data_IF_920060691338
#
_entry.id   IF_920060691338
#
_cell.length_a   1.000
_cell.length_b   1.000
_cell.length_c   1.000
_cell.angle_alpha   90.00
_cell.angle_beta   90.00
_cell.angle_gamma   90.00
#
_symmetry.space_group_name_H-M   'P 1'
#
loop_
_entity.id
_entity.type
_entity.pdbx_description
1 polymer ?
#
# COMPACT_ATOMS: atom_id res chain seq x y z
N UNK A 1 -11.97 2.44 -18.44
CA UNK A 1 -10.89 2.38 -19.03
C UNK A 1 -9.82 1.14 -18.80
N UNK A 2 -9.51 -0.08 -19.25
CA UNK A 2 -9.25 -1.23 -19.27
C UNK A 2 -7.94 -1.06 -18.89
N UNK A 3 -7.23 -0.91 -17.54
CA UNK A 3 -5.74 -1.22 -17.38
C UNK A 3 -5.84 -2.55 -16.55
N UNK A 4 -4.91 -2.95 -16.29
CA UNK A 4 -4.35 -4.24 -15.60
C UNK A 4 -2.91 -3.90 -15.62
N UNK A 5 -2.77 -4.67 -13.98
CA UNK A 5 -1.39 -4.63 -13.70
C UNK A 5 -1.16 -6.02 -12.58
N UNK A 6 -0.15 -6.23 -12.70
CA UNK A 6 0.26 -7.63 -11.60
C UNK A 6 0.74 -7.38 -10.51
N UNK A 7 0.98 -8.22 -9.44
CA UNK A 7 1.61 -7.56 -7.95
C UNK A 7 2.26 -8.98 -7.84
N UNK A 8 2.78 -9.35 -7.09
CA UNK A 8 3.14 -10.72 -6.31
C UNK A 8 2.97 -10.91 -4.78
N UNK A 9 2.27 -11.81 -4.61
CA UNK A 9 1.50 -11.92 -2.97
C UNK A 9 1.50 -13.41 -3.00
N UNK A 10 1.97 -13.85 -1.69
CA UNK A 10 2.12 -14.85 -1.35
C UNK A 10 2.16 -16.45 -2.27
N UNK A 11 3.15 -15.95 -3.44
CA UNK A 11 3.66 -16.80 -4.08
C UNK A 11 3.11 -17.36 -6.04
N UNK A 12 1.39 -16.01 -5.61
CA UNK A 12 0.92 -15.78 -6.80
C UNK A 12 1.56 -14.66 -7.36
N UNK A 13 1.19 -14.75 -8.73
CA UNK A 13 0.96 -13.59 -9.30
C UNK A 13 -0.73 -13.07 -9.42
N UNK A 14 -1.16 -11.87 -9.05
CA UNK A 14 -2.05 -11.37 -9.27
C UNK A 14 -2.54 -10.19 -9.91
N UNK A 15 -3.06 -10.53 -11.11
CA UNK A 15 -4.23 -9.47 -11.74
C UNK A 15 -4.84 -8.28 -11.24
N UNK A 16 -4.35 -6.89 -10.78
CA UNK A 16 -5.16 -6.09 -10.38
C UNK A 16 -5.62 -5.32 -11.34
N UNK A 17 -7.06 -4.78 -11.64
CA UNK A 17 -8.13 -3.70 -12.61
C UNK A 17 -8.33 -2.52 -11.40
N UNK A 18 -8.19 -1.45 -12.51
CA UNK A 18 -9.00 -0.44 -11.84
C UNK A 18 -10.32 -0.16 -12.16
N UNK A 19 -11.10 0.15 -11.66
CA UNK A 19 -12.19 0.99 -12.86
C UNK A 19 -12.19 2.71 -11.67
N UNK A 20 -12.55 3.40 -12.58
CA UNK A 20 -12.21 4.83 -12.73
C UNK A 20 -13.72 5.01 -12.40
N UNK A 21 -14.03 6.07 -11.51
CA UNK A 21 -15.12 6.36 -11.26
C UNK A 21 -15.22 8.38 -11.89
N UNK A 22 -15.81 8.54 -12.64
CA UNK A 22 -15.84 9.66 -13.29
C UNK A 22 -16.34 10.74 -12.22
N UNK A 23 -15.48 11.90 -12.20
CA UNK A 23 -15.74 12.93 -11.19
C UNK A 23 -16.91 13.82 -11.32
N UNK A 24 -17.43 13.91 -12.54
CA UNK A 24 -18.81 14.13 -12.39
C UNK A 24 -19.83 13.68 -11.70
N UNK A 25 -19.91 12.57 -11.54
CA UNK A 25 -20.63 11.35 -10.89
C UNK A 25 -21.12 12.24 -9.81
N UNK A 26 -20.08 12.64 -8.54
CA UNK A 26 -20.11 12.84 -7.27
C UNK A 26 -19.41 14.46 -7.41
N UNK A 27 -18.88 14.99 -7.91
CA UNK A 27 -18.38 16.59 -7.67
C UNK A 27 -16.98 16.29 -7.00
N UNK A 28 -16.12 15.09 -7.18
CA UNK A 28 -15.10 14.83 -6.56
C UNK A 28 -14.06 14.66 -7.67
N UNK A 29 -12.79 14.59 -7.11
CA UNK A 29 -12.04 13.76 -7.88
C UNK A 29 -12.00 12.90 -8.82
N UNK A 30 -10.97 12.38 -9.55
CA UNK A 30 -10.76 10.90 -9.99
C UNK A 30 -10.84 10.02 -8.97
N UNK A 31 -11.81 9.12 -8.78
CA UNK A 31 -11.59 7.74 -8.02
C UNK A 31 -11.27 6.47 -8.41
N UNK A 32 -9.96 5.60 -7.96
CA UNK A 32 -9.99 4.26 -8.92
C UNK A 32 -10.26 3.48 -8.11
N UNK A 33 -11.00 2.58 -8.44
CA UNK A 33 -11.59 1.84 -7.39
C UNK A 33 -10.43 0.32 -8.04
N UNK A 34 -9.79 -0.32 -7.03
CA UNK A 34 -8.96 -1.84 -7.52
C UNK A 34 -9.95 -3.14 -7.38
N UNK A 35 -9.48 -3.45 -8.32
CA UNK A 35 -10.37 -5.73 -7.91
C UNK A 35 -9.09 -6.42 -8.24
N UNK A 36 -8.92 -7.72 -7.39
CA UNK A 36 -8.54 -9.05 -8.09
C UNK A 36 -9.61 -9.51 -8.25
N UNK A 37 -10.86 -9.21 -8.58
CA UNK A 37 -11.84 -10.23 -8.66
C UNK A 37 -12.06 -10.21 -10.04
N UNK A 38 -11.06 -10.97 -11.18
CA UNK A 38 -11.22 -10.90 -12.67
C UNK A 38 -10.62 -12.64 -12.47
N UNK A 39 -11.24 -12.59 -14.04
CA UNK A 39 -11.01 -13.58 -14.85
C UNK A 39 -9.59 -13.91 -14.80
N UNK A 40 -8.93 -15.30 -14.91
CA UNK A 40 -7.17 -15.54 -14.57
C UNK A 40 -6.76 -15.51 -13.13
N UNK A 41 -7.47 -15.23 -12.20
CA UNK A 41 -6.48 -14.98 -10.75
C UNK A 41 -6.82 -16.44 -10.41
N UNK A 42 -6.96 -17.15 -9.58
CA UNK A 42 -7.10 -18.18 -8.66
C UNK A 42 -8.36 -17.75 -7.66
N UNK A 43 -8.66 -18.63 -7.22
CA UNK A 43 -9.80 -18.44 -6.57
C UNK A 43 -9.71 -17.97 -5.28
N UNK A 44 -8.52 -18.08 -4.50
CA UNK A 44 -7.75 -17.53 -3.65
C UNK A 44 -7.64 -15.45 -3.94
N UNK A 45 -6.79 -15.40 -5.10
CA UNK A 45 -6.36 -13.79 -5.59
C UNK A 45 -7.85 -13.65 -5.85
N UNK A 46 -8.62 -13.80 -6.21
CA UNK A 46 -10.03 -12.91 -6.44
C UNK A 46 -10.87 -12.60 -5.01
N UNK A 47 -10.35 -13.53 -4.35
CA UNK A 47 -11.56 -12.93 -2.92
C UNK A 47 -10.89 -12.05 -2.53
N UNK A 48 -9.28 -11.46 -2.54
CA UNK A 48 -8.58 -10.72 -1.87
C UNK A 48 -9.35 -9.45 -1.44
N UNK A 49 -9.66 -8.87 -2.97
CA UNK A 49 -11.30 -7.39 -2.72
C UNK A 49 -12.59 -7.77 -2.58
N UNK A 50 -12.64 -9.27 -1.71
CA UNK A 50 -14.23 -9.06 -1.77
C UNK A 50 -14.63 -8.30 -0.29
N UNK A 51 -13.87 -8.09 0.67
CA UNK A 51 -14.49 -7.98 1.87
C UNK A 51 -13.32 -6.84 2.22
N UNK A 52 -14.02 -5.59 2.83
CA UNK A 52 -13.32 -4.36 3.66
C UNK A 52 -12.69 -5.63 4.87
N UNK A 53 -11.54 -5.19 5.24
CA UNK A 53 -10.80 -5.51 6.83
C UNK A 53 -11.12 -6.77 7.12
N UNK A 54 -10.25 -8.02 6.30
CA UNK A 54 -10.71 -9.01 6.44
C UNK A 54 -10.18 -9.49 8.01
N UNK A 55 -10.74 -10.85 8.16
CA UNK A 55 -10.16 -11.01 9.37
C UNK A 55 -8.87 -11.88 9.34
N UNK A 56 -8.34 -12.70 8.19
CA UNK A 56 -7.30 -13.42 7.55
C UNK A 56 -6.03 -12.52 7.48
N UNK A 57 -5.21 -12.57 8.15
CA UNK A 57 -4.07 -12.03 8.09
C UNK A 57 -3.37 -11.91 6.60
N UNK A 58 -3.10 -12.95 5.95
CA UNK A 58 -3.16 -13.28 4.55
C UNK A 58 -3.84 -12.58 3.87
N UNK A 59 -5.20 -12.52 3.57
CA UNK A 59 -5.96 -11.18 2.82
C UNK A 59 -5.82 -10.25 3.30
N UNK A 60 -5.75 -9.57 4.52
CA UNK A 60 -5.37 -8.61 5.11
C UNK A 60 -4.09 -7.92 4.35
N UNK A 61 -3.25 -8.46 4.23
CA UNK A 61 -1.86 -8.08 4.08
C UNK A 61 -1.69 -8.33 2.25
N UNK A 62 -2.57 -8.92 2.14
CA UNK A 62 -2.48 -8.80 0.21
C UNK A 62 -3.70 -7.69 -0.48
N UNK A 63 -4.70 -7.44 0.69
CA UNK A 63 -5.51 -5.78 0.36
C UNK A 63 -4.82 -4.88 0.36
N UNK A 64 -3.45 -4.74 1.14
CA UNK A 64 -2.40 -3.46 1.29
C UNK A 64 -1.49 -4.20 0.18
N UNK A 65 -1.26 -4.66 -0.16
CA UNK A 65 0.13 -5.06 -1.55
C UNK A 65 -0.81 -4.33 -3.05
N UNK A 66 -2.36 -4.95 -2.44
CA UNK A 66 -3.13 -4.48 -4.44
C UNK A 66 -3.40 -3.05 -4.09
N UNK A 67 -3.83 -2.89 -2.85
CA UNK A 67 -3.77 -1.03 -2.65
C UNK A 67 -2.40 -0.62 -3.09
N UNK A 68 -1.34 -0.65 -2.25
CA UNK A 68 -0.06 0.52 -2.39
C UNK A 68 0.25 0.13 -3.58
N UNK A 69 1.12 -1.45 -4.33
CA UNK A 69 2.28 -1.76 -5.07
C UNK A 69 1.08 -1.57 -6.13
N UNK A 70 0.03 -2.42 -6.31
CA UNK A 70 -1.15 -2.14 -7.09
C UNK A 70 -1.68 -1.19 -7.55
N UNK A 71 -2.05 0.03 -6.76
CA UNK A 71 -2.38 1.39 -6.83
C UNK A 71 -1.08 2.22 -7.54
N UNK A 72 -0.11 1.69 -6.67
CA UNK A 72 1.16 2.80 -8.13
C UNK A 72 1.39 2.32 -9.33
N UNK A 73 1.43 1.04 -9.66
CA UNK A 73 1.31 0.37 -10.53
C UNK A 73 0.32 1.04 -11.92
N UNK A 74 -1.13 1.19 -11.55
CA UNK A 74 -2.03 1.73 -12.05
C UNK A 74 -2.00 2.96 -12.21
N UNK A 75 -1.85 3.52 -11.25
CA UNK A 75 -1.87 4.85 -11.94
C UNK A 75 -0.14 5.07 -13.09
N UNK A 76 0.43 5.09 -13.17
CA UNK A 76 1.21 5.01 -13.92
C UNK A 76 1.28 4.15 -15.16
N UNK A 77 0.83 2.69 -15.01
CA UNK A 77 0.20 2.55 -16.61
C UNK A 77 -1.35 3.35 -16.59
N UNK A 78 -1.87 3.92 -16.64
CA UNK A 78 -2.57 5.04 -16.83
C UNK A 78 -2.39 6.41 -17.04
N UNK A 79 -1.02 6.58 -17.15
CA UNK A 79 0.18 7.92 -18.09
C UNK A 79 -0.11 8.76 -17.00
N UNK A 80 -0.76 8.29 -15.28
CA UNK A 80 -1.25 9.61 -14.56
C UNK A 80 0.50 9.54 -13.69
N UNK A 81 0.81 10.77 -13.48
CA UNK A 81 1.93 11.54 -13.17
C UNK A 81 1.35 11.89 -11.55
N UNK A 82 2.40 11.93 -10.44
CA UNK A 82 1.87 12.51 -8.89
C UNK A 82 2.99 12.97 -8.61
N UNK A 83 2.88 14.10 -7.89
CA UNK A 83 3.98 14.98 -6.89
C UNK A 83 3.75 14.15 -5.90
N UNK A 84 3.32 13.77 -5.14
CA UNK A 84 3.12 12.91 -3.47
C UNK A 84 1.96 12.20 -3.55
N UNK A 85 2.24 10.99 -2.75
CA UNK A 85 1.31 9.99 -2.22
C UNK A 85 1.25 10.46 -0.82
N UNK A 86 -0.20 10.53 -0.73
CA UNK A 86 -0.87 10.80 0.63
C UNK A 86 -1.18 9.26 0.55
N UNK A 87 -0.66 8.85 2.12
CA UNK A 87 -0.64 7.58 3.06
C UNK A 87 -1.89 7.89 4.22
N UNK A 88 -2.94 7.59 3.82
CA UNK A 88 -3.92 7.35 4.88
C UNK A 88 -4.29 6.23 5.59
N UNK A 89 -3.33 6.34 7.10
CA UNK A 89 -2.98 4.98 7.98
C UNK A 89 -1.73 4.38 6.86
N UNK A 90 -1.32 3.41 7.61
CA UNK A 90 -0.34 2.01 7.31
C UNK A 90 -1.10 1.09 5.90
N UNK A 91 -1.80 1.63 5.94
CA UNK A 91 -2.80 0.24 5.11
C UNK A 91 -1.99 0.60 3.45
N UNK A 92 -1.44 1.86 3.21
CA UNK A 92 -0.77 2.21 1.74
C UNK A 92 0.32 2.28 2.01
N UNK A 93 1.56 1.66 2.96
CA UNK A 93 2.52 1.74 3.08
C UNK A 93 3.29 1.18 1.67
N UNK A 94 2.68 -0.37 1.48
CA UNK A 94 3.35 -0.84 -0.10
C UNK A 94 3.61 -0.10 -1.07
N UNK A 95 2.97 1.45 -1.55
CA UNK A 95 3.20 2.30 -2.36
C UNK A 95 4.98 2.62 -2.18
N UNK A 96 5.00 3.36 -1.18
CA UNK A 96 6.29 3.65 -0.71
C UNK A 96 7.42 2.26 -0.57
N UNK A 97 7.18 1.46 -0.88
CA UNK A 97 8.16 0.53 -0.66
C UNK A 97 7.98 0.07 -2.29
N UNK A 98 7.27 0.19 -3.23
CA UNK A 98 6.93 0.25 -4.77
C UNK A 98 8.22 1.15 -4.96
N UNK A 99 7.62 2.84 -4.70
CA UNK A 99 8.60 3.66 -4.65
C UNK A 99 10.16 3.22 -4.54
N UNK A 100 10.03 2.89 -4.01
CA UNK A 100 11.72 2.79 -3.10
C UNK A 100 12.57 1.57 -3.88
N UNK A 101 11.81 0.61 -4.73
CA UNK A 101 12.12 0.03 -5.74
C UNK A 101 12.49 0.51 -6.81
N UNK A 102 11.31 1.54 -7.41
CA UNK A 102 11.67 2.00 -8.55
C UNK A 102 12.93 3.13 -8.56
N UNK A 103 13.35 4.02 -6.81
CA UNK A 103 14.47 4.66 -7.25
C UNK A 103 15.54 4.29 -6.77
N UNK A 104 15.64 2.67 -6.70
CA UNK A 104 16.77 1.72 -6.49
C UNK A 104 17.58 1.75 -5.45
N UNK A 105 16.44 1.67 -4.48
CA UNK A 105 16.55 2.00 -2.81
C UNK A 105 17.00 3.01 -2.41
N UNK A 106 16.79 4.41 -2.98
CA UNK A 106 16.82 5.85 -2.52
C UNK A 106 16.06 6.60 -1.81
N UNK A 107 16.09 5.91 -0.19
CA UNK A 107 15.12 6.20 0.76
C UNK A 107 14.39 8.07 0.55
N UNK A 108 15.72 8.76 0.26
CA UNK A 108 15.50 10.51 -0.10
C UNK A 108 14.67 10.70 -0.59
N UNK A 109 14.64 9.78 -2.23
CA UNK A 109 13.88 10.16 -3.29
C UNK A 109 12.16 9.74 -2.70
N UNK A 110 12.09 8.71 -2.77
CA UNK A 110 10.65 8.32 -1.95
C UNK A 110 10.38 9.33 -1.00
N UNK A 111 11.32 9.91 0.35
CA UNK A 111 10.56 11.10 0.85
C UNK A 111 10.37 11.84 0.44
N UNK A 112 10.73 12.41 -0.21
CA UNK A 112 10.20 13.25 -1.19
C UNK A 112 8.64 13.69 -2.12
N UNK A 113 8.44 12.30 -1.85
CA UNK A 113 6.67 11.79 -2.84
C UNK A 113 5.96 11.04 -2.02
N UNK A 114 6.27 11.04 -0.68
CA UNK A 114 5.48 10.35 0.34
C UNK A 114 4.94 11.59 1.53
N UNK A 115 3.80 11.35 2.05
CA UNK A 115 3.45 11.86 3.17
C UNK A 115 2.03 11.06 3.68
N UNK A 116 2.17 11.28 5.00
CA UNK A 116 1.72 10.01 5.58
C UNK A 116 0.64 10.48 6.86
N UNK A 117 -0.66 10.47 7.16
CA UNK A 117 -1.28 10.84 8.27
C UNK A 117 -1.63 9.41 8.95
N UNK A 118 -1.94 9.56 10.12
CA UNK A 118 -1.72 8.78 11.74
C UNK A 118 -3.58 9.40 11.97
N UNK A 119 -4.19 8.54 11.79
CA UNK A 119 -5.39 8.53 12.51
C UNK A 119 -5.86 7.82 14.06
N UNK A 120 -4.69 7.00 14.39
CA UNK A 120 -5.25 5.66 15.84
C UNK A 120 -3.90 6.49 16.80
N UNK A 121 -4.23 6.92 17.69
CA UNK A 121 -3.21 6.99 18.90
C UNK A 121 -3.18 5.97 19.55
N UNK A 122 -3.70 4.75 19.65
CA UNK A 122 -3.48 3.47 20.51
C UNK A 122 -2.67 2.95 19.86
N UNK A 123 -1.56 2.02 20.78
CA UNK A 123 -1.01 0.77 20.21
C UNK A 123 -1.90 -0.06 19.32
N UNK A 124 -2.66 -0.08 20.20
CA UNK A 124 -3.38 -1.83 19.55
C UNK A 124 -4.35 -1.05 18.04
N UNK A 125 -4.29 -0.06 17.88
CA UNK A 125 -4.81 0.48 16.54
C UNK A 125 -3.64 0.77 15.45
N UNK A 126 -2.43 0.04 15.59
CA UNK A 126 -1.16 0.32 14.41
C UNK A 126 -0.99 -1.47 14.26
N UNK A 127 -1.26 -1.69 13.02
CA UNK A 127 -0.79 -2.57 12.79
C UNK A 127 0.74 -3.28 12.60
N UNK A 128 1.11 -4.44 13.24
CA UNK A 128 2.45 -4.90 13.20
C UNK A 128 2.25 -6.20 12.81
N UNK A 129 3.19 -6.41 11.86
CA UNK A 129 2.95 -8.46 11.56
C UNK A 129 4.76 -8.72 11.48
N UNK A 130 4.56 -10.03 11.85
CA UNK A 130 5.98 -10.44 11.51
C UNK A 130 6.81 -10.28 10.19
N UNK A 131 7.98 -9.83 9.98
CA UNK A 131 8.83 -9.50 8.49
C UNK A 131 8.26 -10.05 7.96
N UNK A 132 8.73 -11.28 7.90
CA UNK A 132 8.74 -12.58 7.24
C UNK A 132 7.33 -12.95 6.23
N UNK A 133 6.18 -12.96 7.27
CA UNK A 133 5.02 -12.93 7.08
C UNK A 133 4.67 -11.68 5.30
N UNK A 134 5.21 -10.78 6.32
CA UNK A 134 5.18 -9.46 5.32
C UNK A 134 6.21 -9.76 3.50
N UNK A 135 7.16 -10.43 3.89
CA UNK A 135 8.10 -10.88 2.77
C UNK A 135 7.18 -12.22 1.78
N UNK A 136 6.47 -12.72 2.69
CA UNK A 136 5.65 -13.70 1.55
C UNK A 136 5.01 -13.06 0.72
N UNK A 137 4.25 -11.67 1.94
CA UNK A 137 3.05 -11.04 1.26
C UNK A 137 3.66 -10.28 -0.22
N UNK A 138 4.62 -10.10 -0.30
CA UNK A 138 5.22 -9.41 -1.24
C UNK A 138 4.65 -7.81 -1.15
N UNK A 139 5.19 -7.51 0.04
CA UNK A 139 4.61 -6.15 0.77
C UNK A 139 5.54 -5.26 0.25
N UNK A 140 6.57 -5.78 0.33
CA UNK A 140 8.66 -4.66 0.41
C UNK A 140 8.33 -4.53 -1.05
N UNK A 141 7.69 -5.34 -1.97
CA UNK A 141 7.89 -4.93 -3.45
C UNK A 141 9.60 -5.26 -4.08
N UNK A 142 10.07 -6.52 -3.45
CA UNK A 142 11.55 -7.12 -3.87
C UNK A 142 12.39 -6.10 -2.72
N UNK A 143 12.20 -5.40 -1.46
CA UNK A 143 12.84 -4.82 -0.79
C UNK A 143 13.95 -6.11 -0.11
N UNK A 144 15.03 -5.77 0.51
CA UNK A 144 15.65 -7.08 1.73
C UNK A 144 15.20 -7.13 2.73
N UNK A 145 15.18 -8.01 3.42
CA UNK A 145 14.63 -8.30 4.65
C UNK A 145 14.93 -7.34 6.02
N UNK A 146 17.04 -7.07 5.56
CA UNK A 146 17.53 -6.58 6.10
C UNK A 146 17.34 -5.06 5.93
N UNK A 147 16.63 -4.55 5.21
CA UNK A 147 16.45 -3.04 4.84
C UNK A 147 15.34 -2.99 5.26
N UNK A 148 14.05 -3.97 5.25
CA UNK A 148 12.95 -3.82 5.64
C UNK A 148 12.59 -3.95 7.78
N UNK A 149 13.26 -4.72 8.02
CA UNK A 149 14.09 -4.83 10.00
C UNK A 149 14.55 -3.00 9.88
N UNK A 150 15.27 -2.21 9.19
CA UNK A 150 15.97 -1.06 9.64
C UNK A 150 14.04 0.17 9.51
N UNK A 151 13.34 -0.45 8.75
CA UNK A 151 12.53 0.54 8.63
C UNK A 151 11.26 0.30 9.76
N UNK A 152 11.01 -0.70 9.50
CA UNK A 152 10.02 -0.70 10.46
C UNK A 152 10.10 -2.22 11.84
N UNK A 153 11.35 -2.47 11.68
CA UNK A 153 11.45 -3.61 13.02
C UNK A 153 11.15 -5.13 12.77
N UNK A 154 11.63 -5.59 13.57
CA UNK A 154 11.53 -7.27 12.94
C UNK A 154 9.99 -7.75 13.21
N UNK A 155 9.19 -7.52 14.45
CA UNK A 155 7.61 -7.27 14.34
C UNK A 155 7.29 -5.80 13.71
N UNK A 156 7.49 -5.92 12.43
CA UNK A 156 7.10 -4.86 11.38
C UNK A 156 6.10 -3.81 11.63
N UNK A 157 6.09 -2.89 12.59
CA UNK A 157 5.15 -1.87 12.79
C UNK A 157 5.06 -0.84 11.17
N UNK A 158 4.13 -0.81 10.39
CA UNK A 158 3.64 -0.24 9.09
C UNK A 158 3.92 1.31 9.88
N UNK A 159 2.97 1.83 10.84
CA UNK A 159 3.40 3.04 10.78
C UNK A 159 4.63 3.32 11.24
N UNK A 160 5.58 3.08 12.29
CA UNK A 160 6.91 3.56 12.13
C UNK A 160 7.78 3.50 11.19
N UNK A 161 7.25 2.53 9.99
CA UNK A 161 7.80 2.32 8.62
C UNK A 161 7.20 2.96 8.03
N UNK A 162 6.19 3.86 8.14
CA UNK A 162 5.24 4.71 6.78
C UNK A 162 5.83 6.24 7.58
N UNK A 163 6.24 6.66 9.03
CA UNK A 163 6.78 7.59 9.38
C UNK A 163 8.12 8.15 9.07
N UNK A 164 9.20 7.10 8.38
CA UNK A 164 10.03 6.87 8.56
C UNK A 164 10.13 6.73 7.00
N UNK A 165 9.30 6.51 6.17
CA UNK A 165 9.52 6.73 4.79
C UNK A 165 8.97 8.01 4.02
N UNK A 166 8.42 8.79 5.23
CA UNK A 166 7.60 10.07 4.85
C UNK A 166 8.59 11.36 5.05
N UNK A 167 8.00 12.54 3.96
CA UNK A 167 8.92 13.67 4.46
C UNK A 167 8.44 14.56 5.44
N UNK A 168 6.69 14.51 5.48
CA UNK A 168 5.86 14.91 6.09
C UNK A 168 5.03 13.92 6.83
N UNK A 169 4.48 13.79 8.08
CA UNK A 169 3.95 13.41 9.15
C UNK A 169 2.46 14.01 9.45
N UNK A 170 1.39 13.57 9.77
CA UNK A 170 0.23 14.68 10.55
C UNK A 170 -0.40 13.52 11.13
N UNK A 171 -1.09 14.11 12.19
CA UNK A 171 -2.43 13.85 12.70
C UNK A 171 -3.20 14.35 12.70
N UNK A 172 -5.01 13.42 13.07
CA UNK A 172 -5.87 13.99 12.62
C UNK A 172 -6.36 15.25 13.70
N UNK A 173 -5.52 15.01 14.80
CA UNK A 173 -6.23 16.46 15.87
C UNK A 173 -4.73 16.53 16.25
N UNK A 174 -4.88 17.89 17.36
CA UNK A 174 -4.07 18.32 17.98
C UNK A 174 -3.67 17.12 18.85
N UNK A 175 -4.83 16.38 19.67
CA UNK A 175 -4.16 15.26 20.93
C UNK A 175 -3.42 13.97 20.00
N UNK A 176 -3.60 14.04 19.25
CA UNK A 176 -2.37 12.96 18.03
C UNK A 176 -1.21 13.30 17.77
N UNK A 177 -0.89 14.70 17.71
CA UNK A 177 0.26 15.27 17.34
C UNK A 177 1.27 15.49 18.35
N UNK A 178 0.73 15.41 19.81
CA UNK A 178 1.56 15.29 20.87
C UNK A 178 2.27 13.85 20.91
#
# INVERSE_FOLDING_TARGET
>A
MNVEVEIDTFGEKVKVKAYRVEPSLFGTCPVYLLTSDIEGNSEWARKISHRLYDGDEKIRIAQETVLGIGGVRVLQACGLDFDVIHMNEGHALPAAFELLRQYNGDLNAVKQKTVFTTHTPVAAGNEVHWVDTLMEGGFFAGCSRERAIELGGENFSLTVAALRMSRIANAVSQLHGL
#
